data_IF_536945043301
#
_entry.id   IF_536945043301
#
_cell.length_a   1.000
_cell.length_b   1.000
_cell.length_c   1.000
_cell.angle_alpha   90.00
_cell.angle_beta   90.00
_cell.angle_gamma   90.00
#
_symmetry.space_group_name_H-M   'P 1'
#
loop_
_entity.id
_entity.type
_entity.pdbx_description
1 polymer ?
#
# COMPACT_ATOMS: atom_id res chain seq x y z
N UNK A 1 -8.88 17.91 11.87
CA UNK A 1 -9.76 17.94 11.02
C UNK A 1 -9.31 17.62 9.73
N UNK A 2 -8.29 18.01 9.22
CA UNK A 2 -7.47 18.04 7.87
C UNK A 2 -6.41 17.07 7.86
N UNK A 3 -6.02 16.49 8.51
CA UNK A 3 -4.84 15.67 8.79
C UNK A 3 -5.96 14.44 8.04
N UNK A 4 -7.12 14.09 8.83
CA UNK A 4 -8.27 12.77 8.66
C UNK A 4 -8.45 12.34 6.81
N UNK A 5 -8.93 13.55 6.28
CA UNK A 5 -8.96 13.52 5.25
C UNK A 5 -7.54 12.83 4.16
N UNK A 6 -6.29 13.55 4.75
CA UNK A 6 -5.07 13.05 3.63
C UNK A 6 -4.91 11.76 3.59
N UNK A 7 -4.57 11.24 4.96
CA UNK A 7 -4.14 9.71 5.06
C UNK A 7 -5.46 8.86 4.51
N UNK A 8 -6.48 9.00 4.51
CA UNK A 8 -7.65 8.47 4.02
C UNK A 8 -7.05 8.22 2.02
N UNK A 9 -7.23 9.05 1.59
CA UNK A 9 -6.40 9.56 0.16
C UNK A 9 -5.24 9.13 -0.41
N UNK A 10 -4.35 8.93 0.90
CA UNK A 10 -2.50 8.42 0.93
C UNK A 10 -2.43 7.16 1.06
N UNK A 11 -3.24 6.49 1.94
CA UNK A 11 -3.70 4.47 2.21
C UNK A 11 -4.16 3.69 1.01
N UNK A 12 -5.41 4.96 0.58
CA UNK A 12 -5.63 3.93 -0.46
C UNK A 12 -5.10 4.50 -2.07
N UNK A 13 -3.86 5.47 -2.38
CA UNK A 13 -3.22 5.55 -3.22
C UNK A 13 -2.28 4.22 -3.33
N UNK A 14 -1.48 3.75 -1.93
CA UNK A 14 -0.67 2.36 -1.86
C UNK A 14 -1.29 1.12 -2.54
N UNK A 15 -3.19 1.57 -2.40
CA UNK A 15 -3.52 -0.06 -2.52
C UNK A 15 -3.91 0.28 -4.26
N UNK A 16 -4.14 1.38 -4.27
CA UNK A 16 -4.58 1.26 -5.95
C UNK A 16 -3.42 1.17 -6.76
N UNK A 17 -2.15 1.14 -6.43
CA UNK A 17 -0.51 0.62 -7.02
C UNK A 17 -0.38 -0.48 -7.01
N UNK A 18 -1.10 -0.85 -5.72
CA UNK A 18 -0.32 -2.51 -5.82
C UNK A 18 -1.96 -3.44 -6.78
N UNK A 19 -2.98 -3.00 -6.80
CA UNK A 19 -3.90 -3.52 -7.61
C UNK A 19 -3.83 -3.19 -9.00
N UNK A 20 -2.68 -2.19 -9.55
CA UNK A 20 -2.40 -1.76 -10.96
C UNK A 20 -1.05 -2.46 -11.29
N UNK A 21 -0.19 -3.47 -10.33
CA UNK A 21 0.96 -3.85 -10.60
C UNK A 21 2.13 -2.53 -10.66
N UNK A 22 2.01 -1.33 -9.95
CA UNK A 22 2.86 0.00 -9.87
C UNK A 22 3.39 -0.20 -8.75
N UNK A 23 4.54 -1.19 -9.07
CA UNK A 23 5.82 -1.20 -8.23
C UNK A 23 6.58 -0.01 -7.98
N UNK A 24 7.09 0.77 -9.03
CA UNK A 24 7.92 1.70 -8.27
C UNK A 24 6.94 2.72 -8.07
N UNK A 25 5.41 3.18 -7.78
CA UNK A 25 4.55 3.74 -7.32
C UNK A 25 4.46 3.45 -5.73
N UNK A 26 4.43 2.31 -5.87
CA UNK A 26 4.66 1.50 -4.12
C UNK A 26 5.37 1.90 -3.45
N UNK A 27 7.18 1.49 -4.04
CA UNK A 27 7.77 2.10 -3.29
C UNK A 27 7.96 3.63 -3.23
N UNK A 28 7.63 4.37 -3.77
CA UNK A 28 7.61 5.98 -3.66
C UNK A 28 7.29 6.10 -2.44
N UNK A 29 5.43 6.03 -2.29
CA UNK A 29 4.64 5.90 -1.09
C UNK A 29 5.34 5.15 0.17
N UNK A 30 5.61 3.85 0.37
CA UNK A 30 6.31 3.51 0.99
C UNK A 30 7.42 4.45 1.86
N UNK A 31 8.71 5.31 1.00
CA UNK A 31 9.49 6.10 1.70
C UNK A 31 8.78 7.21 2.08
N UNK A 32 7.56 7.59 1.64
CA UNK A 32 7.18 8.52 2.36
C UNK A 32 6.03 8.30 3.82
N UNK A 33 6.43 6.55 4.29
CA UNK A 33 5.83 6.60 5.54
C UNK A 33 4.52 6.24 5.34
N UNK A 34 4.17 5.82 4.14
CA UNK A 34 2.40 5.52 4.40
C UNK A 34 2.19 4.10 4.82
N UNK A 35 1.05 4.04 5.57
CA UNK A 35 0.52 3.35 6.22
C UNK A 35 -0.23 2.27 5.42
N UNK A 36 0.20 1.26 5.28
CA UNK A 36 0.44 -0.31 4.61
C UNK A 36 -0.87 -0.93 5.43
N UNK A 37 -1.49 -0.97 6.43
CA UNK A 37 -2.63 -1.20 7.14
C UNK A 37 -3.87 -0.50 6.64
N UNK A 38 -3.70 0.75 5.60
CA UNK A 38 -4.90 1.29 5.31
C UNK A 38 -5.59 0.12 4.31
N UNK A 39 -6.99 0.03 4.42
CA UNK A 39 -7.96 -0.54 3.65
C UNK A 39 -8.72 0.64 2.44
N UNK A 40 -8.71 -0.31 1.51
CA UNK A 40 -9.03 0.69 0.27
C UNK A 40 -10.73 1.23 0.43
N UNK A 41 -11.71 1.38 -0.66
CA UNK A 41 -12.92 1.59 -0.02
C UNK A 41 -13.66 0.40 -0.24
N UNK A 42 -13.07 -1.11 -0.96
CA UNK A 42 -13.29 -2.57 -0.92
C UNK A 42 -13.48 -3.13 -0.23
N UNK A 43 -12.72 -2.43 1.10
CA UNK A 43 -12.19 -2.82 2.29
C UNK A 43 -10.69 -3.91 2.56
N UNK A 44 -9.60 -3.78 0.99
CA UNK A 44 -8.59 -4.54 0.73
C UNK A 44 -7.29 -3.88 1.11
N UNK A 45 -6.59 -4.45 1.92
CA UNK A 45 -4.78 -4.01 1.52
C UNK A 45 -4.34 -3.89 0.86
N UNK A 46 -2.97 -3.40 0.08
CA UNK A 46 -2.23 -3.20 -0.78
C UNK A 46 -1.36 -4.74 -1.17
N UNK A 47 -1.27 -5.10 0.52
CA UNK A 47 -1.12 -6.43 -0.12
C UNK A 47 -1.84 -7.06 -0.39
N UNK A 48 -3.28 -7.68 0.03
CA UNK A 48 -3.92 -8.37 -0.16
C UNK A 48 -4.50 -8.27 -1.91
N UNK A 49 -4.50 -7.26 -2.06
CA UNK A 49 -5.02 -6.23 -3.83
C UNK A 49 -3.71 -6.96 -4.83
N UNK A 50 -2.37 -7.04 -3.72
CA UNK A 50 -1.09 -7.17 -5.07
C UNK A 50 -0.79 -8.99 -4.84
N UNK A 51 -1.01 -9.66 -3.57
CA UNK A 51 -1.61 -10.97 -3.48
C UNK A 51 -2.52 -11.92 -4.35
N UNK A 52 -3.73 -10.93 -5.02
CA UNK A 52 -4.74 -11.44 -5.88
C UNK A 52 -4.33 -11.28 -6.94
N UNK A 53 -3.92 -10.27 -7.50
CA UNK A 53 -3.57 -9.99 -8.23
C UNK A 53 -2.30 -10.94 -9.46
N UNK A 54 -1.55 -11.49 -8.12
CA UNK A 54 -0.23 -12.13 -8.63
C UNK A 54 1.21 -11.13 -8.95
N UNK A 55 0.91 -10.08 -7.88
CA UNK A 55 2.39 -9.08 -8.22
C UNK A 55 3.05 -9.28 -7.11
N UNK A 56 4.16 -10.35 -7.41
CA UNK A 56 4.61 -11.09 -6.49
C UNK A 56 6.17 -9.59 -6.10
N UNK A 57 6.53 -9.34 -6.50
CA UNK A 57 7.45 -8.11 -6.58
C UNK A 57 7.00 -7.23 -5.43
N UNK A 58 5.70 -6.51 -5.74
CA UNK A 58 4.95 -6.04 -4.36
C UNK A 58 4.48 -6.23 -3.53
N UNK A 59 4.16 -7.86 -3.08
CA UNK A 59 3.99 -8.36 -2.27
C UNK A 59 5.29 -8.45 -1.08
N UNK A 60 6.51 -8.81 -1.89
CA UNK A 60 8.02 -8.90 -1.34
C UNK A 60 8.36 -7.66 -0.40
N UNK A 61 7.82 -6.36 -1.06
CA UNK A 61 8.08 -5.07 -1.33
C UNK A 61 7.62 -4.74 0.19
N UNK A 62 6.36 -5.13 0.10
CA UNK A 62 5.24 -4.63 1.26
C UNK A 62 5.44 -5.76 2.38
N UNK A 63 6.18 -6.79 2.39
CA UNK A 63 6.58 -7.82 3.23
C UNK A 63 7.50 -7.49 3.63
N UNK A 64 8.78 -6.80 3.29
CA UNK A 64 9.92 -6.08 3.91
C UNK A 64 9.90 -5.28 4.47
N UNK A 65 8.71 -4.12 4.03
CA UNK A 65 8.77 -2.86 5.21
C UNK A 65 7.90 -3.20 5.90
N UNK A 66 6.94 -4.01 6.35
CA UNK A 66 5.85 -4.63 7.66
C UNK A 66 7.07 -4.84 8.44
N UNK A 67 7.92 -5.65 8.10
CA UNK A 67 9.29 -6.62 8.96
C UNK A 67 10.19 -5.39 9.60
N UNK A 68 10.67 -4.06 9.31
CA UNK A 68 11.48 -2.83 9.34
C UNK A 68 10.75 -2.75 10.49
N UNK A 69 10.27 -1.82 10.66
CA UNK A 69 9.01 -1.39 12.02
C UNK A 69 8.90 -1.85 13.29
N UNK A 70 10.27 -2.29 13.66
CA UNK A 70 10.63 -2.59 14.76
C UNK A 70 10.87 -0.90 15.99
#
# INVERSE_FOLDING_TARGET
MWEYYRVHKAGSAVVHAAERGHTTIVQLLLDHGVDISIKDEGGWTALECAAQNGFKDIEELLLKYNRVTV
#
